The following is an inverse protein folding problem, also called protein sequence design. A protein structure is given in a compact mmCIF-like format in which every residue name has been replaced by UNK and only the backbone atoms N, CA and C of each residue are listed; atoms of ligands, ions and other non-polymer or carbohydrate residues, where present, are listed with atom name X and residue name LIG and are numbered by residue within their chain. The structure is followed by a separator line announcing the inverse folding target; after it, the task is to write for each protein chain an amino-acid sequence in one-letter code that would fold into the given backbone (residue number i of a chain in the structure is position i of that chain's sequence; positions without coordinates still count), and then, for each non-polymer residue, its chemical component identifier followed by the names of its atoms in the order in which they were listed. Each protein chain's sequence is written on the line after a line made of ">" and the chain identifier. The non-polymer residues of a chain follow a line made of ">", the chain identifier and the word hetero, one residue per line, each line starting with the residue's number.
data_IF_697997013242
#
_entry.id   IF_697997013242
#
_cell.length_a   1.000
_cell.length_b   1.000
_cell.length_c   1.000
_cell.angle_alpha   90.00
_cell.angle_beta   90.00
_cell.angle_gamma   90.00
#
_symmetry.space_group_name_H-M   'P 1'
#
loop_
_entity.id
_entity.type
_entity.pdbx_description
1 polymer ?
#
# COMPACT_ATOMS: atom_id res chain seq x y z
N UNK A 1 -25.29 30.55 58.62
CA UNK A 1 -24.95 31.67 58.23
C UNK A 1 -24.86 31.67 56.49
N UNK A 2 -25.25 32.22 55.72
CA UNK A 2 -25.20 32.35 54.40
C UNK A 2 -23.92 33.68 53.90
N UNK A 3 -22.94 33.19 53.36
CA UNK A 3 -22.11 34.36 53.13
C UNK A 3 -22.77 35.60 52.77
N UNK A 4 -22.36 36.86 53.07
CA UNK A 4 -23.14 38.07 52.45
C UNK A 4 -22.44 38.33 51.13
N UNK A 5 -23.33 39.10 50.30
CA UNK A 5 -22.94 39.04 49.22
C UNK A 5 -21.55 39.51 48.78
N UNK A 6 -20.99 40.50 49.87
CA UNK A 6 -19.59 41.34 50.16
C UNK A 6 -18.73 40.27 50.04
N UNK A 7 -18.71 39.39 51.13
CA UNK A 7 -17.62 38.43 51.34
C UNK A 7 -17.61 37.53 50.05
N UNK A 8 -18.59 36.99 49.04
CA UNK A 8 -18.37 36.42 47.87
C UNK A 8 -18.00 37.08 47.30
N UNK A 9 -17.84 38.29 46.91
CA UNK A 9 -17.10 39.38 45.91
C UNK A 9 -15.79 39.69 45.98
N UNK A 10 -15.47 39.52 47.65
CA UNK A 10 -14.22 40.00 48.07
C UNK A 10 -13.20 38.54 47.60
N UNK A 11 -13.56 37.18 47.54
CA UNK A 11 -12.81 36.57 48.14
C UNK A 11 -12.70 35.96 46.26
N UNK A 12 -13.85 36.78 45.14
CA UNK A 12 -13.24 36.36 43.63
C UNK A 12 -12.72 37.51 43.32
N UNK A 13 -12.36 38.84 44.29
CA UNK A 13 -11.50 39.36 43.81
C UNK A 13 -9.90 38.94 44.17
N UNK A 14 -10.19 38.41 45.20
CA UNK A 14 -8.41 37.93 45.96
C UNK A 14 -8.16 36.76 44.76
N UNK A 15 -8.95 35.69 44.50
CA UNK A 15 -8.56 34.69 44.15
C UNK A 15 -7.98 35.01 42.30
N UNK A 16 -8.77 36.10 41.68
CA UNK A 16 -8.62 36.33 40.65
C UNK A 16 -7.18 37.28 40.64
N UNK A 17 -6.78 37.80 41.59
CA UNK A 17 -5.78 39.12 41.97
C UNK A 17 -4.23 37.71 41.80
N UNK A 18 -4.42 36.44 42.57
CA UNK A 18 -3.72 35.95 42.65
C UNK A 18 -3.45 34.60 41.54
N UNK A 19 -4.36 34.00 40.97
CA UNK A 19 -4.25 33.69 39.76
C UNK A 19 -4.87 33.93 38.49
N UNK A 20 -5.60 34.93 38.21
CA UNK A 20 -6.06 35.94 36.95
C UNK A 20 -4.97 35.31 35.35
N UNK A 21 -3.58 35.82 36.05
CA UNK A 21 -2.26 35.93 35.33
C UNK A 21 -2.23 33.93 34.86
N UNK A 22 -1.90 33.04 35.48
CA UNK A 22 -2.53 31.48 35.37
C UNK A 22 -3.65 31.28 34.56
N UNK A 23 -4.41 31.77 35.00
CA UNK A 23 -5.76 31.19 34.10
C UNK A 23 -5.85 32.27 32.55
N UNK A 24 -4.92 32.98 32.48
CA UNK A 24 -5.44 34.07 31.57
C UNK A 24 -4.08 32.87 30.44
N UNK A 25 -3.26 32.80 30.70
CA UNK A 25 -1.89 31.65 30.34
C UNK A 25 -2.56 31.14 29.76
N UNK A 26 -3.21 29.83 30.43
CA UNK A 26 -3.48 28.67 30.11
C UNK A 26 -4.89 28.89 29.40
N UNK A 27 -5.74 29.92 29.36
CA UNK A 27 -6.82 30.21 28.16
C UNK A 27 -5.80 30.15 26.65
N UNK A 28 -4.74 31.80 26.88
CA UNK A 28 -4.54 31.75 25.45
C UNK A 28 -3.43 30.74 24.99
N UNK A 29 -2.66 29.46 25.74
CA UNK A 29 -2.08 28.29 25.33
C UNK A 29 -3.16 27.67 24.60
N UNK A 30 -4.37 27.40 25.01
CA UNK A 30 -5.41 26.21 24.86
C UNK A 30 -6.04 26.92 23.30
N UNK A 31 -6.27 28.43 23.16
CA UNK A 31 -6.65 29.02 22.13
C UNK A 31 -5.75 28.83 21.35
N UNK A 32 -4.26 28.88 21.68
CA UNK A 32 -3.21 29.06 20.17
C UNK A 32 -2.79 27.17 19.57
N UNK A 33 -3.23 26.40 20.85
CA UNK A 33 -3.37 25.35 20.71
C UNK A 33 -4.34 24.75 19.75
N UNK A 34 -5.38 24.70 19.75
CA UNK A 34 -6.60 24.86 18.88
C UNK A 34 -6.61 25.20 17.52
N UNK A 35 -6.32 26.42 17.54
CA UNK A 35 -5.56 27.33 16.23
C UNK A 35 -4.37 26.29 15.08
N UNK A 36 -3.57 26.07 16.05
CA UNK A 36 -2.43 25.80 15.64
C UNK A 36 -2.86 23.92 15.17
N UNK A 37 -3.95 23.29 15.85
CA UNK A 37 -4.05 21.80 15.27
C UNK A 37 -5.26 22.16 14.38
N UNK A 38 -6.47 23.25 14.03
CA UNK A 38 -7.17 23.53 12.89
C UNK A 38 -6.37 23.72 11.74
N UNK A 39 -5.09 24.51 11.61
CA UNK A 39 -3.87 24.91 10.59
C UNK A 39 -3.46 23.82 10.23
N UNK A 40 -3.20 22.77 10.96
CA UNK A 40 -2.60 21.53 10.32
C UNK A 40 -3.42 20.66 10.00
N UNK A 41 -4.49 20.39 10.52
CA UNK A 41 -5.80 19.89 9.97
C UNK A 41 -5.96 20.35 8.46
N UNK A 42 -6.61 21.28 8.16
CA UNK A 42 -7.30 22.46 6.96
C UNK A 42 -5.88 22.12 6.30
N UNK A 43 -4.36 21.75 6.50
CA UNK A 43 -3.38 21.75 5.33
C UNK A 43 -3.55 20.27 5.05
N UNK A 44 -3.62 19.12 5.86
CA UNK A 44 -3.66 17.91 5.58
C UNK A 44 -4.88 17.31 4.70
N UNK A 45 -6.03 17.64 4.95
CA UNK A 45 -7.01 17.72 3.95
C UNK A 45 -6.76 18.40 3.12
N UNK A 46 -6.53 19.62 2.40
CA UNK A 46 -5.98 20.15 1.08
C UNK A 46 -5.24 19.19 0.33
N UNK A 47 -3.85 18.60 1.22
CA UNK A 47 -2.89 17.76 0.55
C UNK A 47 -3.57 16.46 -0.20
N UNK A 48 -4.45 16.36 0.72
CA UNK A 48 -5.27 14.88 0.42
C UNK A 48 -6.37 15.23 -0.77
N UNK A 49 -6.93 16.20 -1.09
CA UNK A 49 -7.82 16.51 -1.65
C UNK A 49 -7.31 16.65 -2.79
N UNK A 50 -6.30 17.50 -3.11
CA UNK A 50 -4.86 17.52 -4.24
C UNK A 50 -4.72 16.30 -4.54
N UNK A 51 -3.98 15.69 -4.22
CA UNK A 51 -3.86 13.85 -4.23
C UNK A 51 -4.95 13.56 -5.17
N UNK A 52 -6.01 13.31 -4.21
CA UNK A 52 -7.35 12.62 -5.37
C UNK A 52 -7.79 13.56 -6.71
N UNK A 53 -7.51 14.38 -6.95
CA UNK A 53 -8.18 15.53 -7.62
C UNK A 53 -6.60 14.92 -8.85
N UNK A 54 -5.20 14.82 -8.77
CA UNK A 54 -4.23 14.57 -9.30
C UNK A 54 -4.76 13.43 -10.16
N UNK A 55 -4.77 12.33 -9.24
CA UNK A 55 -5.17 10.32 -9.48
C UNK A 55 -6.14 10.20 -10.03
N UNK A 56 -7.80 10.88 -9.80
CA UNK A 56 -8.99 10.95 -10.74
C UNK A 56 -8.42 11.19 -12.14
N UNK A 57 -7.53 12.48 -12.49
CA UNK A 57 -7.44 12.71 -13.63
C UNK A 57 -5.86 11.66 -14.31
N UNK A 58 -5.65 10.90 -13.56
CA UNK A 58 -4.45 10.08 -13.86
C UNK A 58 -5.41 8.46 -14.27
N UNK A 59 -6.16 8.33 -13.63
CA UNK A 59 -7.04 7.26 -14.04
C UNK A 59 -8.21 7.54 -15.70
N UNK A 60 -8.31 8.65 -15.37
CA UNK A 60 -9.13 8.85 -16.51
C UNK A 60 -7.62 9.28 -17.84
N UNK A 61 -6.70 9.21 -18.27
CA UNK A 61 -5.59 9.48 -19.08
C UNK A 61 -5.42 7.91 -19.11
N UNK A 62 -4.98 7.52 -18.35
CA UNK A 62 -5.00 5.59 -18.16
C UNK A 62 -6.61 4.70 -18.91
N UNK A 63 -7.06 5.19 -18.39
CA UNK A 63 -8.12 4.51 -19.07
C UNK A 63 -8.64 4.37 -20.91
N UNK A 64 -8.14 5.87 -20.75
CA UNK A 64 -8.45 6.40 -22.30
C UNK A 64 -7.01 6.48 -23.19
N UNK A 65 -6.15 5.93 -22.42
CA UNK A 65 -4.21 5.59 -23.37
C UNK A 65 -4.45 6.63 -23.61
N UNK A 66 -4.22 7.74 -23.49
CA UNK A 66 -3.76 9.12 -23.54
C UNK A 66 -2.92 9.77 -22.96
N UNK A 67 -1.76 10.06 -23.55
CA UNK A 67 -0.67 11.40 -23.16
C UNK A 67 0.54 9.60 -22.44
N UNK A 68 1.36 10.51 -21.72
CA UNK A 68 2.66 9.64 -21.15
C UNK A 68 1.98 9.11 -19.67
N UNK A 69 0.76 8.13 -19.50
CA UNK A 69 0.60 7.49 -18.16
C UNK A 69 1.67 7.18 -17.38
N UNK A 70 2.90 7.07 -17.78
CA UNK A 70 3.98 6.76 -17.04
C UNK A 70 4.68 7.36 -16.29
N UNK A 71 4.56 8.19 -17.27
CA UNK A 71 5.27 9.73 -16.43
C UNK A 71 4.37 10.73 -15.62
N UNK A 72 3.26 10.82 -16.07
CA UNK A 72 1.88 11.37 -15.57
C UNK A 72 1.89 10.43 -13.84
N UNK A 73 2.11 9.29 -13.87
CA UNK A 73 1.64 8.46 -12.67
C UNK A 73 3.14 8.89 -12.30
N UNK A 74 4.20 8.43 -12.03
CA UNK A 74 5.26 8.96 -11.63
C UNK A 74 5.21 10.39 -10.99
N UNK A 75 4.60 11.79 -11.80
CA UNK A 75 4.70 12.95 -11.16
C UNK A 75 3.54 12.97 -9.64
N UNK A 76 2.04 12.30 -9.95
CA UNK A 76 0.73 11.75 -9.20
C UNK A 76 1.83 11.40 -8.25
N UNK A 77 2.41 10.00 -7.78
CA UNK A 77 3.11 9.80 -6.66
C UNK A 77 3.97 10.69 -6.10
N UNK A 78 5.30 11.07 -6.70
CA UNK A 78 6.13 11.75 -6.30
C UNK A 78 5.65 13.39 -5.55
N UNK A 79 4.50 13.89 -6.23
CA UNK A 79 3.84 15.26 -5.93
C UNK A 79 3.26 15.24 -4.23
N UNK A 80 3.17 13.95 -4.15
CA UNK A 80 1.68 13.81 -3.29
C UNK A 80 1.85 12.39 -2.44
N UNK A 81 3.50 12.29 -2.00
CA UNK A 81 4.22 11.24 -1.18
C UNK A 81 3.17 11.29 0.28
N UNK A 82 3.52 10.09 0.76
CA UNK A 82 2.32 9.60 2.45
C UNK A 82 1.16 10.18 2.03
N UNK A 83 0.82 10.15 0.94
CA UNK A 83 -0.72 9.67 0.72
C UNK A 83 -1.32 8.41 0.20
N UNK A 84 -2.52 7.85 0.67
CA UNK A 84 -2.49 6.69 -0.14
C UNK A 84 -2.87 6.36 -1.61
N UNK A 85 -3.06 7.39 -1.90
CA UNK A 85 -2.69 7.91 -3.48
C UNK A 85 -1.76 7.53 -3.96
N UNK A 86 -0.35 7.52 -3.39
CA UNK A 86 0.88 7.19 -4.26
C UNK A 86 0.98 5.85 -4.66
N UNK A 87 0.70 4.35 -3.54
CA UNK A 87 1.12 3.79 -4.30
C UNK A 87 0.02 2.99 -5.40
N UNK A 88 -1.23 3.51 -5.24
CA UNK A 88 -2.17 3.75 -6.69
C UNK A 88 -1.56 4.34 -8.06
N UNK A 89 -1.36 5.27 -7.91
CA UNK A 89 -0.64 5.80 -9.06
C UNK A 89 0.96 5.21 -9.67
N UNK A 90 1.21 4.32 -8.38
CA UNK A 90 3.16 3.86 -8.83
C UNK A 90 2.26 2.64 -9.46
N UNK A 91 1.40 1.94 -9.22
CA UNK A 91 0.68 0.57 -9.75
C UNK A 91 0.47 1.02 -11.04
N UNK A 92 -0.35 2.57 -11.46
CA UNK A 92 -1.15 2.78 -12.83
C UNK A 92 0.11 2.86 -13.65
N UNK A 93 0.94 3.42 -13.40
CA UNK A 93 2.30 3.52 -13.78
C UNK A 93 3.33 2.02 -14.01
N UNK A 94 3.31 1.53 -13.66
CA UNK A 94 3.74 0.11 -13.63
C UNK A 94 2.44 -0.67 -14.51
N UNK A 95 1.23 -0.51 -14.58
CA UNK A 95 0.25 -1.32 -15.68
C UNK A 95 0.97 -0.79 -16.63
N UNK A 96 0.90 0.80 -17.24
CA UNK A 96 1.43 1.22 -18.45
C UNK A 96 2.62 0.77 -18.66
N UNK A 97 3.73 0.67 -18.35
CA UNK A 97 5.05 0.41 -18.29
C UNK A 97 5.00 -0.86 -18.60
N UNK A 98 4.05 -1.80 -17.98
CA UNK A 98 3.94 -3.46 -18.99
C UNK A 98 3.46 -2.95 -20.52
N UNK A 99 2.45 -2.49 -20.69
CA UNK A 99 1.86 -2.90 -21.52
C UNK A 99 2.52 -1.65 -22.64
N UNK A 100 3.92 -1.04 -22.09
CA UNK A 100 4.76 -0.58 -23.69
C UNK A 100 5.79 -1.26 -23.59
N UNK A 101 5.77 -2.72 -22.98
CA UNK A 101 7.10 -3.10 -22.87
C UNK A 101 7.96 -3.02 -21.88
N UNK A 102 8.29 -1.67 -21.20
CA UNK A 102 9.22 -1.17 -20.82
C UNK A 102 8.85 -2.30 -19.33
N UNK A 103 9.64 -3.10 -18.85
CA UNK A 103 9.54 -3.67 -17.58
C UNK A 103 10.65 -3.72 -17.11
N UNK A 104 11.68 -2.74 -17.11
CA UNK A 104 12.53 -2.24 -16.33
C UNK A 104 11.48 -1.00 -15.85
N UNK A 105 10.85 -0.22 -16.47
CA UNK A 105 10.77 0.87 -15.59
C UNK A 105 9.15 0.29 -14.55
N UNK A 106 8.51 -0.87 -15.35
CA UNK A 106 7.46 -1.52 -14.36
C UNK A 106 8.07 -1.87 -13.28
N UNK A 107 9.05 -2.53 -13.16
CA UNK A 107 9.54 -3.50 -11.90
C UNK A 107 10.04 -2.09 -10.92
N UNK A 108 10.66 -1.21 -11.60
CA UNK A 108 10.81 -0.09 -10.84
C UNK A 108 9.68 0.64 -10.10
N UNK A 109 8.61 0.74 -10.74
CA UNK A 109 7.79 1.50 -9.92
C UNK A 109 6.87 0.88 -9.29
N UNK A 110 7.18 -0.69 -9.68
CA UNK A 110 6.75 -1.50 -8.38
C UNK A 110 7.26 -1.46 -7.26
N UNK A 111 8.46 -1.61 -7.03
CA UNK A 111 9.45 -1.17 -6.07
C UNK A 111 8.51 -0.31 -5.29
N UNK A 112 8.53 0.94 -5.73
CA UNK A 112 8.21 2.00 -5.45
C UNK A 112 6.74 2.35 -4.70
N UNK A 113 6.24 1.64 -5.27
CA UNK A 113 4.67 1.03 -4.41
C UNK A 113 4.89 0.04 -3.37
N UNK A 114 5.52 -1.08 -3.44
CA UNK A 114 5.73 -1.72 -2.29
C UNK A 114 6.43 -1.03 -1.27
N UNK A 115 7.29 0.02 -1.34
CA UNK A 115 7.64 0.80 -0.21
C UNK A 115 6.42 1.75 0.13
N UNK A 116 5.53 1.73 -0.50
CA UNK A 116 4.22 2.93 0.11
C UNK A 116 3.09 2.03 0.63
N UNK A 117 3.21 0.69 0.56
CA UNK A 117 1.88 0.20 0.56
C UNK A 117 2.35 0.28 2.61
N UNK A 118 1.14 0.22 2.56
CA UNK A 118 1.00 -0.17 4.49
C UNK A 118 0.08 -1.27 4.66
N UNK A 119 -1.07 -1.70 3.37
CA UNK A 119 -1.52 -2.69 4.29
C UNK A 119 -1.35 -3.75 3.37
N UNK A 120 -1.96 -4.84 4.15
CA UNK A 120 -1.29 -6.55 3.99
C UNK A 120 -2.02 -6.92 2.39
N UNK A 121 -2.79 -6.38 2.12
CA UNK A 121 -3.64 -6.54 0.99
C UNK A 121 -2.66 -5.90 -0.57
N UNK A 122 -2.71 -4.91 0.34
CA UNK A 122 -1.72 -4.05 -1.30
C UNK A 122 -0.18 -4.51 -1.24
N UNK A 123 0.49 -4.83 -0.11
CA UNK A 123 1.53 -5.65 -0.11
C UNK A 123 1.75 -6.80 -1.22
N UNK A 124 0.47 -7.93 -0.58
CA UNK A 124 0.24 -8.88 -1.32
C UNK A 124 0.23 -8.47 -2.99
N UNK A 125 -0.82 -7.63 -3.49
CA UNK A 125 -0.90 -7.64 -4.53
C UNK A 125 0.66 -6.57 -5.65
N UNK A 126 1.40 -5.89 -5.01
CA UNK A 126 2.05 -5.47 -5.21
C UNK A 126 3.53 -6.72 -5.60
N UNK A 127 3.47 -7.28 -4.38
CA UNK A 127 4.70 -8.48 -4.69
C UNK A 127 4.36 -9.42 -5.63
N UNK A 128 3.15 -9.77 -5.81
CA UNK A 128 2.54 -10.37 -7.09
C UNK A 128 3.01 -9.81 -8.22
N UNK A 129 2.71 -9.04 -8.07
CA UNK A 129 2.81 -8.48 -9.93
C UNK A 129 4.09 -7.92 -9.73
N UNK A 130 5.08 -7.60 -9.09
CA UNK A 130 6.39 -7.27 -8.79
C UNK A 130 6.93 -9.22 -9.48
N UNK A 131 6.82 -9.86 -8.82
CA UNK A 131 7.09 -11.46 -9.36
C UNK A 131 6.89 -11.75 -10.79
N UNK A 132 5.95 -10.99 -11.22
CA UNK A 132 5.33 -11.99 -12.67
C UNK A 132 6.51 -10.60 -13.40
N UNK A 133 6.73 -9.61 -13.28
CA UNK A 133 7.40 -8.85 -14.29
C UNK A 133 9.13 -8.72 -13.77
N UNK A 134 9.41 -9.51 -12.89
CA UNK A 134 10.60 -10.01 -12.72
C UNK A 134 11.07 -11.21 -13.29
N UNK A 135 9.55 -12.05 -13.06
CA UNK A 135 9.78 -13.30 -13.68
C UNK A 135 10.08 -13.52 -15.77
N UNK A 136 9.12 -12.04 -16.00
CA UNK A 136 9.00 -11.57 -17.25
C UNK A 136 10.22 -11.15 -17.63
N UNK A 137 11.20 -10.43 -16.65
CA UNK A 137 12.41 -10.36 -17.02
C UNK A 137 14.08 -11.41 -17.51
N UNK A 138 12.99 -12.36 -17.08
CA UNK A 138 14.14 -13.91 -16.61
C UNK A 138 14.71 -13.64 -15.25
N UNK A 139 14.14 -13.05 -14.56
CA UNK A 139 15.11 -12.77 -13.05
C UNK A 139 14.22 -13.74 -11.77
N UNK A 140 14.17 -14.82 -12.32
CA UNK A 140 13.48 -15.73 -11.57
C UNK A 140 13.63 -15.88 -10.33
N UNK A 141 14.88 -16.31 -10.13
CA UNK A 141 15.58 -16.47 -8.24
C UNK A 141 14.80 -14.57 -7.74
N UNK A 142 15.04 -13.94 -8.08
CA UNK A 142 14.26 -12.26 -7.63
C UNK A 142 12.66 -12.51 -7.35
N UNK A 143 11.95 -12.94 -8.47
CA UNK A 143 10.91 -13.02 -8.68
C UNK A 143 10.32 -14.24 -7.07
N UNK A 144 10.83 -15.60 -7.12
CA UNK A 144 11.15 -16.22 -6.22
C UNK A 144 11.38 -15.95 -4.52
N UNK A 145 12.33 -14.86 -4.54
CA UNK A 145 12.01 -14.18 -3.31
C UNK A 145 11.18 -13.85 -3.11
N UNK A 146 10.47 -12.57 -4.02
CA UNK A 146 9.18 -11.77 -3.50
C UNK A 146 7.94 -12.84 -3.26
N UNK A 147 8.15 -13.80 -3.40
CA UNK A 147 6.60 -14.87 -3.01
C UNK A 147 7.26 -16.05 -2.24
N UNK A 148 8.60 -15.70 -1.33
CA UNK A 148 8.71 -16.57 -0.10
C UNK A 148 7.96 -16.16 1.00
N UNK A 149 7.39 -15.29 1.29
CA UNK A 149 6.81 -14.61 2.61
C UNK A 149 5.14 -14.24 2.24
N UNK A 150 4.16 -14.86 1.89
CA UNK A 150 3.09 -14.70 1.66
C UNK A 150 2.24 -14.00 2.75
N UNK A 151 1.74 -12.97 2.68
CA UNK A 151 0.79 -12.43 3.99
C UNK A 151 -0.71 -13.39 3.83
N UNK A 152 -0.94 -13.25 5.19
CA UNK A 152 -2.54 -14.12 5.30
C UNK A 152 -3.24 -14.53 4.61
N UNK A 153 -4.09 -15.33 3.74
CA UNK A 153 -5.20 -15.20 3.00
C UNK A 153 -4.34 -15.36 1.40
N UNK A 154 -3.07 -14.56 0.62
CA UNK A 154 -2.76 -14.89 -0.31
C UNK A 154 -2.01 -16.10 -0.59
N UNK A 155 -1.59 -17.01 0.00
CA UNK A 155 -0.29 -18.45 0.68
C UNK A 155 -0.99 -18.99 -1.22
N UNK A 156 -2.14 -19.51 -1.57
CA UNK A 156 -2.16 -20.01 -2.52
C UNK A 156 -1.86 -19.34 -3.47
N UNK A 157 -2.32 -17.99 -3.79
CA UNK A 157 -2.14 -16.91 -5.38
C UNK A 157 -0.29 -17.08 -5.22
N UNK A 158 0.06 -16.66 -3.84
CA UNK A 158 1.51 -16.93 -4.22
C UNK A 158 2.12 -18.31 -4.58
N UNK A 159 1.88 -19.59 -3.74
CA UNK A 159 2.22 -20.73 -4.43
C UNK A 159 1.80 -21.04 -5.75
N UNK A 160 0.70 -20.71 -6.16
CA UNK A 160 0.70 -20.54 -7.55
C UNK A 160 1.57 -20.52 -8.35
N UNK A 161 2.18 -18.67 -8.57
CA UNK A 161 3.14 -18.23 -8.95
C UNK A 161 4.20 -18.56 -8.80
N UNK A 162 4.76 -19.21 -7.43
CA UNK A 162 6.15 -19.71 -7.02
C UNK A 162 5.73 -21.26 -7.99
N UNK A 163 5.13 -21.94 -8.78
CA UNK A 163 4.97 -23.12 -8.79
C UNK A 163 5.04 -22.81 -10.45
N UNK A 164 4.66 -21.45 -11.39
CA UNK A 164 4.49 -21.84 -12.48
C UNK A 164 6.17 -21.33 -13.05
N UNK A 165 6.57 -20.49 -12.17
CA UNK A 165 8.12 -20.01 -12.01
C UNK A 165 9.21 -20.85 -12.15
N UNK A 166 9.01 -21.90 -10.79
CA UNK A 166 9.76 -23.52 -10.67
C UNK A 166 9.46 -24.41 -11.94
N UNK A 167 7.99 -24.57 -12.37
CA UNK A 167 8.18 -25.19 -13.37
C UNK A 167 8.68 -24.84 -14.69
N UNK A 168 8.73 -24.00 -14.98
CA UNK A 168 9.48 -23.20 -16.31
C UNK A 168 10.86 -23.80 -16.05
N UNK A 169 11.80 -23.30 -14.90
CA UNK A 169 13.00 -23.63 -14.61
C UNK A 169 13.43 -25.55 -14.51
N UNK A 170 12.32 -26.36 -15.08
CA UNK A 170 12.66 -27.83 -15.04
C UNK A 170 12.63 -27.88 -13.45
N UNK A 171 12.32 -27.55 -12.25
CA UNK A 171 12.22 -28.04 -11.03
C UNK A 171 10.53 -28.30 -10.28
N UNK A 172 10.22 -28.85 -10.97
CA UNK A 172 9.25 -29.77 -11.51
C UNK A 172 8.65 -30.72 -9.68
N UNK A 173 9.31 -30.79 -8.83
CA UNK A 173 9.71 -31.62 -7.56
C UNK A 173 8.77 -30.26 -6.47
N UNK A 174 9.98 -28.69 -6.56
CA UNK A 174 9.65 -27.90 -5.58
C UNK A 174 8.01 -27.34 -6.93
N UNK A 175 8.24 -26.82 -8.21
CA UNK A 175 6.66 -26.83 -8.80
C UNK A 175 5.43 -27.27 -8.13
N UNK A 176 5.80 -28.31 -7.85
CA UNK A 176 4.66 -29.58 -7.51
C UNK A 176 3.83 -29.13 -5.73
N UNK A 177 5.54 -29.12 -5.06
CA UNK A 177 5.09 -28.68 -3.35
C UNK A 177 4.12 -27.08 -3.46
N UNK A 178 4.50 -26.63 -4.27
CA UNK A 178 3.93 -25.15 -4.60
C UNK A 178 2.10 -25.24 -4.87
N UNK A 179 2.55 -26.26 -6.08
CA UNK A 179 1.03 -26.23 -6.47
C UNK A 179 -0.11 -27.02 -5.26
N UNK A 180 0.36 -27.92 -4.98
CA UNK A 180 -0.32 -28.57 -3.55
C UNK A 180 -0.77 -27.99 -2.42
N UNK A 181 0.64 -26.44 -2.42
CA UNK A 181 -0.03 -25.59 -1.45
C UNK A 181 -1.30 -24.51 -2.30
N UNK A 182 -1.46 -24.08 -3.10
CA UNK A 182 -1.99 -24.03 -4.04
C UNK A 182 -3.54 -24.22 -3.82
N UNK A 183 -3.67 -25.91 -4.40
CA UNK A 183 -4.70 -26.36 -4.32
C UNK A 183 -5.66 -26.95 -2.74
N UNK A 184 -4.40 -26.64 -1.71
CA UNK A 184 -5.34 -26.83 -0.56
C UNK A 184 -5.89 -25.17 -0.42
N UNK A 185 -5.07 -24.35 -0.53
CA UNK A 185 -6.35 -23.06 -0.25
C UNK A 185 -7.65 -22.87 -1.02
N UNK A 186 -7.54 -23.61 -2.47
CA UNK A 186 -8.79 -23.42 -3.62
C UNK A 186 -8.97 -24.60 -3.98
N UNK A 187 -9.28 -25.61 -3.00
CA UNK A 187 -9.43 -27.04 -3.57
C UNK A 187 -10.64 -27.13 -4.95
N UNK A 188 -11.44 -26.45 -5.34
CA UNK A 188 -12.35 -26.01 -6.43
C UNK A 188 -12.14 -25.57 -7.55
N UNK A 189 -10.92 -25.30 -7.68
CA UNK A 189 -9.58 -24.25 -9.14
C UNK A 189 -9.01 -25.17 -9.68
N UNK A 190 -10.16 -25.76 -10.68
CA UNK A 190 -10.03 -27.10 -11.76
C UNK A 190 -8.24 -26.72 -12.74
N UNK A 191 -8.13 -25.83 -12.54
CA UNK A 191 -7.17 -25.07 -13.52
C UNK A 191 -5.89 -25.42 -12.72
N UNK A 192 -5.67 -25.23 -11.08
CA UNK A 192 -4.79 -25.52 -9.93
C UNK A 192 -4.69 -26.88 -10.13
N UNK A 193 -5.39 -27.59 -10.15
CA UNK A 193 -5.65 -29.26 -10.39
C UNK A 193 -4.92 -29.92 -11.52
N UNK A 194 -5.23 -29.39 -12.65
CA UNK A 194 -4.65 -29.10 -14.20
C UNK A 194 -3.25 -29.11 -14.06
N UNK A 195 -3.01 -27.75 -14.06
CA UNK A 195 -1.40 -27.71 -13.07
C UNK A 195 -0.71 -28.37 -12.60
N UNK A 196 -1.30 -28.83 -11.63
CA UNK A 196 -0.22 -30.19 -10.44
C UNK A 196 -0.50 -31.81 -11.10
N UNK A 197 -1.62 -31.99 -12.15
CA UNK A 197 -1.63 -33.16 -12.46
C UNK A 197 -0.84 -33.32 -14.01
N UNK A 198 -0.39 -32.05 -14.36
CA UNK A 198 0.98 -31.96 -15.47
C UNK A 198 1.92 -32.10 -14.97
N UNK A 199 2.50 -32.43 -13.64
CA UNK A 199 3.56 -32.69 -13.14
C UNK A 199 4.02 -34.02 -12.62
N UNK A 200 5.14 -34.33 -12.89
CA UNK A 200 5.31 -35.84 -12.46
C UNK A 200 5.00 -36.07 -11.36
N UNK A 201 4.61 -37.48 -10.55
CA UNK A 201 4.11 -37.66 -9.14
C UNK A 201 5.22 -37.57 -8.36
N UNK A 202 6.28 -38.20 -9.04
CA UNK A 202 7.25 -38.40 -8.23
C UNK A 202 8.81 -37.96 -8.59
N UNK A 203 9.90 -37.81 -7.65
CA UNK A 203 11.03 -37.34 -9.04
C UNK A 203 11.96 -38.51 -9.64
N UNK A 204 11.64 -40.06 -9.33
CA UNK A 204 11.45 -40.97 -10.19
C UNK A 204 11.21 -40.78 -12.05
N UNK A 205 9.85 -39.98 -11.68
CA UNK A 205 9.15 -39.89 -13.34
C UNK A 205 9.92 -38.69 -13.67
N UNK A 206 10.54 -37.45 -13.21
CA UNK A 206 11.39 -36.37 -13.10
C UNK A 206 12.70 -36.96 -13.79
N UNK A 207 13.21 -37.76 -14.24
CA UNK A 207 14.46 -37.85 -14.65
C UNK A 207 14.64 -38.42 -16.42
#
# INVERSE_FOLDING_TARGET
>A
MVASDEEQIERIRDWWSEHGKTVIAGVVLGVAGLIGWQGWQGWQDNRVASAAAAFANLEQMAAAGEGDVVERARDVATSHDGTSYTVLAWLIGAGAAVDNNDLETAASYLERARASADRAQLVATVDLRLARVLWAQGEHDAALERLAEPPAGFDGLFAELRGDILAERGDLVAAREAYETAVESDAANGLLQMKLDSLPANAEEAS
#
